data_IF_294857347632
#
_entry.id   IF_294857347632
#
_cell.length_a   1.000
_cell.length_b   1.000
_cell.length_c   1.000
_cell.angle_alpha   90.00
_cell.angle_beta   90.00
_cell.angle_gamma   90.00
#
_symmetry.space_group_name_H-M   'P 1'
#
loop_
_entity.id
_entity.type
_entity.pdbx_description
1 polymer ?
#
# COMPACT_ATOMS: atom_id res chain seq x y z
N UNK A 1 7.30 -0.46 14.89
CA UNK A 1 7.89 0.31 13.81
C UNK A 1 6.64 0.06 13.17
N UNK A 2 6.02 1.48 13.36
CA UNK A 2 4.36 1.88 12.62
C UNK A 2 4.69 3.16 11.72
N UNK A 3 5.89 4.16 12.08
CA UNK A 3 6.48 5.50 11.93
C UNK A 3 7.02 5.82 10.92
N UNK A 4 7.62 4.79 10.17
CA UNK A 4 9.00 5.02 9.09
C UNK A 4 7.75 4.92 8.04
N UNK A 5 6.77 4.00 8.00
CA UNK A 5 6.00 3.97 6.57
C UNK A 5 5.29 5.07 6.12
N UNK A 6 4.85 5.74 7.05
CA UNK A 6 4.24 6.98 7.06
C UNK A 6 5.48 8.28 6.76
N UNK A 7 6.32 8.05 6.97
CA UNK A 7 7.60 9.18 6.38
C UNK A 7 7.96 8.92 5.44
N UNK A 8 8.29 7.69 4.80
CA UNK A 8 8.38 6.83 3.85
C UNK A 8 7.51 7.48 2.51
N UNK A 9 6.26 7.69 3.22
CA UNK A 9 5.30 7.36 2.04
C UNK A 9 5.36 9.57 1.70
N UNK A 10 5.94 10.08 2.24
CA UNK A 10 5.52 11.88 2.37
C UNK A 10 6.70 11.68 1.51
N UNK A 11 8.59 10.80 1.91
CA UNK A 11 9.27 11.03 1.06
C UNK A 11 9.47 11.06 -0.41
N UNK A 12 8.70 10.00 -0.94
CA UNK A 12 8.46 9.26 -2.37
C UNK A 12 7.91 10.62 -3.28
N UNK A 13 8.31 10.64 -4.28
CA UNK A 13 7.56 11.77 -5.29
C UNK A 13 6.30 10.79 -6.32
N UNK A 14 5.39 11.65 -6.59
CA UNK A 14 4.05 10.86 -6.96
C UNK A 14 4.33 9.71 -7.66
N UNK A 15 5.13 9.66 -9.14
CA UNK A 15 5.43 8.64 -10.11
C UNK A 15 5.74 7.47 -9.10
N UNK A 16 6.72 7.27 -8.15
CA UNK A 16 6.91 6.45 -8.07
C UNK A 16 5.97 6.17 -6.41
N UNK A 17 5.21 6.77 -5.99
CA UNK A 17 4.12 6.22 -4.99
C UNK A 17 3.23 5.49 -5.79
N UNK A 18 2.62 5.59 -7.30
CA UNK A 18 1.92 4.99 -8.35
C UNK A 18 2.60 3.77 -8.53
N UNK A 19 3.69 3.41 -8.56
CA UNK A 19 5.09 2.26 -8.97
C UNK A 19 4.36 1.35 -7.62
N UNK A 20 4.86 1.88 -6.80
CA UNK A 20 4.19 0.82 -5.11
C UNK A 20 2.83 0.73 -5.00
N UNK A 21 2.23 1.61 -5.27
CA UNK A 21 0.86 0.96 -4.90
C UNK A 21 0.31 -0.20 -6.09
N UNK A 22 0.93 -0.36 -7.48
CA UNK A 22 0.77 -1.35 -8.49
C UNK A 22 1.08 -2.06 -7.78
N UNK A 23 2.93 -2.37 -7.41
CA UNK A 23 3.44 -3.34 -6.88
C UNK A 23 2.39 -3.81 -5.68
N UNK A 24 2.01 -2.97 -4.95
CA UNK A 24 1.01 -3.55 -3.74
C UNK A 24 0.33 -4.42 -3.93
N UNK A 25 -0.54 -3.51 -5.11
CA UNK A 25 -2.01 -4.39 -5.67
C UNK A 25 -1.49 -5.66 -5.73
N UNK A 26 -0.66 -6.32 -6.35
CA UNK A 26 0.16 -7.33 -7.63
C UNK A 26 0.13 -8.29 -6.05
N UNK A 27 1.10 -7.75 -5.33
CA UNK A 27 1.56 -8.94 -4.09
C UNK A 27 0.28 -9.38 -3.45
N UNK A 28 -0.91 -8.19 -3.18
CA UNK A 28 -1.91 -8.31 -2.51
C UNK A 28 -2.93 -9.90 -3.13
N UNK A 29 -3.09 -9.44 -4.54
CA UNK A 29 -3.54 -10.29 -5.83
C UNK A 29 -2.94 -11.59 -5.48
N UNK A 30 -1.36 -11.67 -5.69
CA UNK A 30 -1.03 -13.24 -5.27
C UNK A 30 -0.95 -13.94 -3.97
N UNK A 31 -1.32 -12.96 -2.95
CA UNK A 31 -1.45 -13.42 -1.78
C UNK A 31 -3.14 -13.92 -1.45
N UNK A 32 -4.07 -13.37 -1.82
CA UNK A 32 -5.65 -13.79 -1.91
C UNK A 32 -5.42 -15.11 -3.15
N UNK A 33 -4.76 -15.51 -4.57
CA UNK A 33 -4.96 -16.60 -4.40
C UNK A 33 -4.01 -17.17 -3.63
N UNK A 34 -2.93 -17.26 -3.36
CA UNK A 34 -2.49 -18.40 -2.33
C UNK A 34 -3.05 -18.86 -1.20
N UNK A 35 -3.62 -17.34 -0.89
CA UNK A 35 -4.33 -18.19 0.33
C UNK A 35 -6.01 -18.95 -0.02
N UNK A 36 -6.44 -18.79 -0.96
CA UNK A 36 -7.56 -19.51 -1.38
C UNK A 36 -7.13 -20.89 -1.81
N UNK A 37 -5.85 -20.97 -2.30
CA UNK A 37 -5.21 -22.41 -2.67
C UNK A 37 -4.55 -23.12 -1.70
N UNK A 38 -4.33 -22.67 -0.72
CA UNK A 38 -3.59 -23.27 0.86
C UNK A 38 -3.95 -21.98 1.37
N UNK A 39 -4.24 -22.61 2.88
CA UNK A 39 -4.79 -21.79 3.93
C UNK A 39 -3.27 -20.98 4.81
N UNK A 40 -2.80 -19.69 3.69
CA UNK A 40 -1.64 -19.35 4.72
C UNK A 40 -1.82 -19.18 5.71
N UNK A 41 -0.54 -19.78 6.68
CA UNK A 41 -0.25 -19.89 8.02
C UNK A 41 -0.32 -18.15 8.39
N UNK A 42 -0.52 -16.88 7.71
CA UNK A 42 0.19 -15.80 8.28
C UNK A 42 -1.25 -14.35 7.62
N UNK A 43 -1.89 -14.77 7.72
CA UNK A 43 -3.39 -13.32 7.69
C UNK A 43 -3.26 -12.06 7.97
N UNK A 44 -1.93 -12.16 8.95
CA UNK A 44 -1.39 -10.33 8.98
C UNK A 44 -0.98 -9.98 8.03
N UNK A 45 -0.44 -10.44 7.14
CA UNK A 45 0.53 -9.96 5.82
C UNK A 45 -0.60 -9.05 5.01
N UNK A 46 -1.98 -10.20 5.25
CA UNK A 46 -2.51 -9.24 4.33
C UNK A 46 -3.10 -8.15 4.56
N UNK A 47 -3.02 -7.92 5.52
CA UNK A 47 -3.93 -7.30 6.77
C UNK A 47 -2.77 -6.02 6.58
N UNK A 48 -1.56 -6.35 7.02
CA UNK A 48 -0.04 -5.28 6.47
C UNK A 48 -0.59 -4.67 5.44
N UNK A 49 -0.76 -5.26 4.23
CA UNK A 49 -0.58 -4.66 2.60
C UNK A 49 -2.00 -3.88 2.74
N UNK A 50 -3.24 -4.65 2.83
CA UNK A 50 -4.13 -3.52 2.81
C UNK A 50 -4.38 -1.99 3.62
N UNK A 51 -3.45 -1.86 4.74
CA UNK A 51 -3.01 -0.86 5.51
C UNK A 51 -2.32 -0.02 4.37
N UNK A 52 -1.12 -0.14 4.09
CA UNK A 52 -0.51 0.35 3.45
C UNK A 52 -0.88 0.75 2.03
N UNK A 53 -1.77 -0.45 1.29
CA UNK A 53 -2.25 0.32 -0.03
C UNK A 53 -3.13 1.62 0.68
N UNK A 54 -3.89 1.32 2.03
CA UNK A 54 -5.05 2.33 2.34
C UNK A 54 -4.42 4.03 2.47
N UNK A 55 -3.10 3.65 3.06
CA UNK A 55 -2.27 5.06 3.31
C UNK A 55 -1.63 5.12 1.74
N UNK A 56 -0.82 4.79 0.80
CA UNK A 56 -1.03 5.04 -0.05
C UNK A 56 -1.52 6.61 -0.83
N UNK A 57 -2.88 5.24 -0.96
CA UNK A 57 -3.90 6.21 -1.59
C UNK A 57 -5.01 7.26 -0.62
N UNK A 58 -4.65 7.13 0.15
CA UNK A 58 -5.03 8.64 0.89
C UNK A 58 -3.98 9.45 0.72
N UNK A 59 -2.54 9.39 0.59
CA UNK A 59 -1.43 10.30 0.60
C UNK A 59 -2.26 10.72 -0.47
N UNK A 60 -2.36 10.31 -1.80
CA UNK A 60 -2.30 10.73 -3.58
C UNK A 60 -3.10 11.69 -3.16
N UNK A 61 -4.95 11.31 -2.53
CA UNK A 61 -6.24 12.12 -2.49
C UNK A 61 -5.32 13.34 -1.75
N UNK A 62 -4.96 13.36 -0.55
CA UNK A 62 -4.27 14.38 0.16
C UNK A 62 -3.35 15.41 -0.87
N UNK A 63 -2.73 15.03 -1.36
CA UNK A 63 -2.28 15.64 -2.51
C UNK A 63 -2.99 16.01 -3.73
N UNK A 64 -4.00 15.48 -4.32
CA UNK A 64 -4.73 16.10 -5.07
C UNK A 64 -5.69 16.89 -4.46
N UNK A 65 -6.26 16.91 -3.57
CA UNK A 65 -7.23 17.90 -2.70
C UNK A 65 -6.67 18.92 -2.11
N UNK A 66 -5.27 18.52 -1.52
CA UNK A 66 -4.57 19.71 -1.10
C UNK A 66 -3.70 21.04 -1.97
N UNK A 67 -4.26 20.66 -3.02
CA UNK A 67 -3.72 21.53 -4.68
C UNK A 67 -2.76 22.58 -3.83
N UNK A 68 -1.24 22.40 -4.24
CA UNK A 68 -0.66 23.61 -4.46
C UNK A 68 -0.44 23.91 -6.02
N UNK A 69 -1.72 24.51 -6.80
CA UNK A 69 -1.11 25.30 -8.40
C UNK A 69 0.08 26.17 -7.71
#
# INVERSE_FOLDING_TARGET
MKTQDRALIQALPRPELLAQLKETEEKLFKLRLTHSVSPLKNGLQIRNLRKHRARLKTWLRQNEIGGKS
#
